data_IF_715768435439
#
_entry.id   IF_715768435439
#
_cell.length_a   1.000
_cell.length_b   1.000
_cell.length_c   1.000
_cell.angle_alpha   90.00
_cell.angle_beta   90.00
_cell.angle_gamma   90.00
#
_symmetry.space_group_name_H-M   'P 1'
#
loop_
_entity.id
_entity.type
_entity.pdbx_description
1 polymer ?
#
# COMPACT_ATOMS: atom_id res chain seq x y z
N UNK A 1 -25.64 34.77 -15.39
CA UNK A 1 -25.09 33.72 -15.04
C UNK A 1 -24.85 32.25 -14.25
N UNK A 2 -26.00 31.93 -13.61
CA UNK A 2 -25.54 31.09 -12.28
C UNK A 2 -24.34 29.89 -12.57
N UNK A 3 -23.46 30.41 -11.59
CA UNK A 3 -22.42 28.79 -11.17
C UNK A 3 -23.05 28.11 -10.30
N UNK A 4 -22.84 27.05 -11.19
CA UNK A 4 -23.22 25.66 -10.55
C UNK A 4 -22.37 25.18 -9.24
N UNK A 5 -22.65 24.93 -8.06
CA UNK A 5 -21.61 24.15 -7.07
C UNK A 5 -21.03 22.76 -7.76
N UNK A 6 -20.06 23.07 -7.68
CA UNK A 6 -18.99 21.72 -7.80
C UNK A 6 -19.17 20.91 -6.38
N UNK A 7 -19.88 19.42 -6.65
CA UNK A 7 -20.13 18.46 -5.69
C UNK A 7 -18.76 18.21 -5.21
N UNK A 8 -18.73 18.45 -3.79
CA UNK A 8 -17.56 17.84 -3.00
C UNK A 8 -17.84 16.14 -2.77
N UNK A 9 -16.70 15.47 -3.67
CA UNK A 9 -16.86 14.00 -3.23
C UNK A 9 -16.09 13.09 -1.92
N UNK A 10 -17.25 14.03 -0.57
CA UNK A 10 -17.01 13.14 0.27
C UNK A 10 -16.97 11.90 0.26
N UNK A 11 -15.94 11.59 1.28
CA UNK A 11 -15.43 9.74 1.79
C UNK A 11 -17.19 8.71 1.40
N UNK A 12 -17.38 8.23 0.03
CA UNK A 12 -18.30 7.72 -0.14
C UNK A 12 -18.45 6.22 1.07
N UNK A 13 -18.38 6.26 2.08
CA UNK A 13 -19.11 5.58 2.77
C UNK A 13 -20.44 5.12 2.15
N UNK A 14 -20.52 3.88 1.18
CA UNK A 14 -21.30 3.91 0.79
C UNK A 14 -22.80 3.19 1.39
N UNK A 15 -23.40 4.19 2.24
CA UNK A 15 -24.59 4.28 2.82
C UNK A 15 -25.47 3.50 1.53
N UNK A 16 -26.06 2.23 2.50
CA UNK A 16 -26.39 1.54 1.62
C UNK A 16 -27.70 1.08 2.13
N UNK A 17 -28.69 1.52 1.22
CA UNK A 17 -30.34 2.35 1.96
C UNK A 17 -30.80 1.21 2.39
N UNK A 18 -30.40 -0.17 3.31
CA UNK A 18 -30.82 -1.09 3.95
C UNK A 18 -29.19 -1.48 4.99
N UNK A 19 -29.81 -1.95 6.05
CA UNK A 19 -28.96 -2.57 6.89
C UNK A 19 -27.76 -3.45 6.53
N UNK A 20 -26.39 -3.66 6.84
CA UNK A 20 -25.45 -4.53 6.48
C UNK A 20 -24.38 -3.70 7.61
N UNK A 21 -24.12 -5.63 7.77
CA UNK A 21 -23.04 -5.81 8.49
C UNK A 21 -21.82 -5.73 8.31
N UNK A 22 -21.37 -4.66 8.42
CA UNK A 22 -19.93 -4.41 8.11
C UNK A 22 -18.72 -5.68 8.71
N UNK A 23 -18.70 -6.05 9.35
CA UNK A 23 -17.88 -7.43 10.56
C UNK A 23 -19.00 -8.48 10.44
N UNK A 24 -19.77 -8.41 9.50
CA UNK A 24 -20.76 -9.97 9.59
C UNK A 24 -20.09 -11.30 9.61
N UNK A 25 -19.24 -11.02 8.16
CA UNK A 25 -17.99 -12.51 8.34
C UNK A 25 -17.03 -12.73 8.72
N UNK A 26 -16.43 -13.55 9.32
CA UNK A 26 -14.87 -13.72 9.94
C UNK A 26 -14.78 -14.78 9.00
N UNK A 27 -13.15 -14.75 8.32
CA UNK A 27 -12.99 -15.48 7.26
C UNK A 27 -10.99 -15.48 7.81
N UNK A 28 -11.00 -17.00 7.50
CA UNK A 28 -9.43 -17.19 8.30
C UNK A 28 -9.21 -18.18 7.09
N UNK A 29 -7.69 -18.16 6.77
CA UNK A 29 -6.78 -19.14 6.16
C UNK A 29 -6.28 -19.86 6.77
N UNK A 30 -7.05 -21.12 6.27
CA UNK A 30 -6.59 -22.48 7.08
C UNK A 30 -5.22 -22.91 6.35
N UNK A 31 -5.05 -22.98 4.84
CA UNK A 31 -4.12 -23.38 4.57
C UNK A 31 -3.49 -22.46 2.94
N UNK A 32 -2.34 -22.09 2.97
CA UNK A 32 -2.22 -21.73 1.49
C UNK A 32 -0.11 -22.61 1.39
N UNK A 33 -0.56 -22.92 -0.36
CA UNK A 33 0.55 -23.82 -0.64
C UNK A 33 1.53 -22.62 -1.65
N UNK A 34 2.24 -22.53 -2.39
CA UNK A 34 2.79 -22.29 -3.79
C UNK A 34 3.12 -23.59 -3.87
N UNK A 35 2.84 -24.02 -5.50
CA UNK A 35 3.51 -25.08 -6.43
C UNK A 35 3.74 -26.40 -6.04
N UNK A 36 2.86 -26.25 -4.39
CA UNK A 36 2.81 -27.35 -3.63
C UNK A 36 3.55 -27.06 -1.89
N UNK A 37 4.44 -25.95 -1.98
CA UNK A 37 4.99 -25.79 -0.77
C UNK A 37 4.47 -25.09 0.13
N UNK A 38 3.98 -25.26 1.50
CA UNK A 38 3.72 -24.34 2.23
C UNK A 38 4.04 -22.79 2.20
N UNK A 39 3.48 -21.64 2.42
CA UNK A 39 3.62 -20.89 2.46
C UNK A 39 3.83 -20.05 3.90
N UNK A 40 4.33 -19.23 4.15
CA UNK A 40 4.45 -18.32 5.51
C UNK A 40 3.13 -17.61 5.34
N UNK A 41 2.34 -17.44 6.43
CA UNK A 41 1.26 -17.14 6.63
C UNK A 41 1.13 -15.86 7.74
N UNK A 42 0.73 -14.54 7.95
CA UNK A 42 0.80 -13.60 8.84
C UNK A 42 -0.94 -13.45 9.38
N UNK A 43 -1.30 -14.11 10.25
CA UNK A 43 -2.20 -14.62 10.27
C UNK A 43 -2.98 -13.11 11.30
N UNK A 44 -2.10 -12.37 12.25
CA UNK A 44 -2.16 -11.04 12.47
C UNK A 44 -2.84 -10.11 11.45
N UNK A 45 -1.86 -9.75 10.62
CA UNK A 45 -1.70 -8.75 10.12
C UNK A 45 -2.75 -9.25 8.67
N UNK A 46 -3.71 -10.31 8.41
CA UNK A 46 -3.72 -11.26 7.35
C UNK A 46 -3.31 -10.90 5.79
N UNK A 47 -1.87 -11.51 5.86
CA UNK A 47 -1.46 -10.73 4.40
C UNK A 47 -0.17 -12.45 4.40
N UNK A 48 -0.31 -12.73 3.38
CA UNK A 48 -0.14 -13.80 2.23
C UNK A 48 1.24 -13.48 1.59
N UNK A 49 2.70 -13.27 1.82
CA UNK A 49 3.65 -13.04 1.19
C UNK A 49 4.21 -14.14 0.48
N UNK A 50 3.69 -13.90 -1.20
CA UNK A 50 4.28 -14.53 -2.24
C UNK A 50 5.62 -13.89 -3.21
N UNK A 51 5.37 -12.71 -2.47
CA UNK A 51 6.51 -12.04 -3.16
C UNK A 51 8.05 -12.29 -2.93
N UNK A 52 8.48 -13.01 -2.46
CA UNK A 52 9.57 -13.88 -1.95
C UNK A 52 9.91 -14.95 -3.10
N UNK A 53 8.81 -15.47 -3.60
CA UNK A 53 9.21 -16.71 -4.32
C UNK A 53 9.12 -16.44 -5.90
N UNK A 54 9.61 -17.38 -7.18
CA UNK A 54 9.28 -17.82 -8.00
C UNK A 54 8.34 -18.98 -7.73
N UNK A 55 6.85 -18.56 -8.20
CA UNK A 55 6.01 -20.01 -8.33
C UNK A 55 5.29 -19.42 -9.68
N UNK A 56 4.39 -20.67 -10.06
CA UNK A 56 3.29 -20.74 -11.42
C UNK A 56 1.80 -20.55 -10.72
N UNK A 57 1.23 -21.91 -9.24
CA UNK A 57 0.55 -21.51 -9.32
C UNK A 57 0.36 -21.04 -7.36
N UNK A 58 -0.35 -20.44 -6.75
CA UNK A 58 -0.84 -20.30 -5.21
C UNK A 58 -2.52 -20.89 -5.02
N UNK A 59 -2.99 -21.86 -4.44
CA UNK A 59 -3.47 -22.86 -4.06
C UNK A 59 -3.97 -22.30 -2.08
N UNK A 60 -5.18 -22.04 -2.16
CA UNK A 60 -5.79 -21.43 -0.68
C UNK A 60 -6.63 -22.12 -0.56
N UNK A 61 -7.04 -22.30 1.08
CA UNK A 61 -8.18 -22.81 1.36
C UNK A 61 -8.79 -21.87 2.74
N UNK A 62 -9.75 -21.42 2.59
CA UNK A 62 -9.97 -20.47 3.46
C UNK A 62 -11.18 -20.94 3.75
N UNK A 63 -12.09 -20.48 5.30
CA UNK A 63 -13.19 -20.91 6.04
C UNK A 63 -13.63 -19.86 6.63
N UNK A 64 -14.67 -19.51 6.31
CA UNK A 64 -15.94 -18.46 6.85
C UNK A 64 -16.87 -18.83 7.60
N UNK A 65 -17.15 -17.99 8.83
CA UNK A 65 -18.55 -18.14 9.73
C UNK A 65 -18.32 -16.38 9.93
N UNK A 66 -20.09 -16.84 10.30
CA UNK A 66 -20.93 -15.26 10.41
C UNK A 66 -20.74 -14.70 12.10
N UNK A 67 -20.44 -13.67 12.06
CA UNK A 67 -20.05 -12.66 13.58
C UNK A 67 -21.61 -13.26 14.32
N UNK A 68 -22.10 -13.39 15.27
CA UNK A 68 -23.00 -13.70 16.09
C UNK A 68 -23.77 -12.39 15.68
N UNK A 69 -24.59 -12.63 15.96
CA UNK A 69 -26.13 -11.17 15.85
C UNK A 69 -25.97 -11.07 13.87
N UNK A 70 -25.65 -11.88 13.18
CA UNK A 70 -25.43 -10.94 11.65
C UNK A 70 -26.82 -11.21 11.08
N UNK A 71 -27.33 -12.89 11.58
CA UNK A 71 -28.55 -12.95 10.70
C UNK A 71 -29.32 -12.20 11.02
N UNK A 72 -29.62 -11.63 12.51
CA UNK A 72 -30.48 -10.84 12.92
C UNK A 72 -30.52 -9.82 12.02
N UNK A 73 -29.34 -9.03 12.24
CA UNK A 73 -29.15 -7.72 11.37
C UNK A 73 -29.06 -7.62 9.96
N UNK A 74 -29.22 -8.70 9.62
CA UNK A 74 -29.01 -8.59 7.86
C UNK A 74 -30.39 -9.38 7.32
N UNK A 75 -31.02 -9.63 8.08
CA UNK A 75 -32.90 -10.53 7.92
C UNK A 75 -33.62 -10.46 8.43
N UNK A 76 -34.94 -9.92 7.66
CA UNK A 76 -36.02 -10.31 8.19
C UNK A 76 -36.34 -11.07 9.27
N UNK A 77 -37.57 -11.12 10.33
CA UNK A 77 -37.63 -12.27 11.49
C UNK A 77 -37.74 -13.44 10.87
N UNK A 78 -38.77 -13.67 9.69
CA UNK A 78 -39.63 -14.13 9.11
C UNK A 78 -38.92 -15.00 8.10
N UNK A 79 -37.59 -14.69 7.93
CA UNK A 79 -36.52 -15.32 7.06
C UNK A 79 -35.48 -15.99 7.80
N UNK A 80 -35.13 -15.76 9.62
CA UNK A 80 -33.98 -15.90 10.29
C UNK A 80 -33.55 -16.95 9.84
N UNK A 81 -34.52 -18.22 9.95
CA UNK A 81 -34.81 -19.77 10.56
C UNK A 81 -34.32 -20.43 9.17
N UNK A 82 -34.52 -19.48 8.01
CA UNK A 82 -33.79 -19.80 6.80
C UNK A 82 -33.27 -19.32 6.13
N UNK A 83 -32.16 -18.62 5.97
CA UNK A 83 -31.74 -17.15 5.57
C UNK A 83 -31.65 -17.32 4.00
N UNK A 84 -31.98 -16.27 2.86
CA UNK A 84 -32.24 -16.90 1.66
C UNK A 84 -30.41 -15.85 1.38
N UNK A 85 -29.55 -16.25 2.07
CA UNK A 85 -28.09 -16.31 1.74
C UNK A 85 -26.88 -16.71 1.09
N UNK A 86 -26.14 -16.46 0.92
CA UNK A 86 -24.92 -17.38 1.17
C UNK A 86 -23.65 -16.74 0.86
N UNK A 87 -22.61 -17.20 1.48
CA UNK A 87 -21.14 -16.61 1.53
C UNK A 87 -20.97 -16.54 0.20
N UNK A 88 -19.84 -15.55 -0.06
CA UNK A 88 -19.47 -15.06 -1.47
C UNK A 88 -17.85 -14.47 -1.04
N UNK A 89 -16.77 -15.32 -1.66
CA UNK A 89 -15.43 -15.04 -1.58
C UNK A 89 -15.23 -14.06 -2.95
N UNK A 90 -14.73 -13.12 -2.75
CA UNK A 90 -14.27 -12.22 -4.25
C UNK A 90 -13.23 -12.59 -3.95
N UNK A 91 -11.96 -12.80 -4.92
CA UNK A 91 -10.75 -12.00 -5.75
C UNK A 91 -10.86 -11.43 -6.60
N UNK A 92 -9.68 -10.25 -6.13
CA UNK A 92 -9.58 -9.02 -7.10
C UNK A 92 -7.87 -8.68 -6.97
N UNK A 93 -7.63 -8.40 -7.91
CA UNK A 93 -6.12 -8.34 -8.07
C UNK A 93 -6.39 -6.55 -9.34
N UNK A 94 -6.55 -5.13 -8.71
CA UNK A 94 -6.85 -4.02 -9.43
C UNK A 94 -5.44 -3.50 -10.93
N UNK A 95 -4.28 -4.51 -10.23
CA UNK A 95 -3.53 -4.70 -11.52
C UNK A 95 -3.79 -5.43 -12.64
N UNK A 96 -3.71 -6.32 -12.36
CA UNK A 96 -4.05 -7.20 -13.83
C UNK A 96 -5.59 -7.01 -13.66
N UNK A 97 -6.25 -6.40 -13.03
CA UNK A 97 -8.16 -6.23 -13.46
C UNK A 97 -8.88 -7.92 -12.75
N UNK A 98 -7.96 -8.82 -12.92
CA UNK A 98 -8.54 -10.11 -12.14
C UNK A 98 -9.88 -9.82 -10.81
N UNK A 99 -10.90 -10.27 -11.66
CA UNK A 99 -12.12 -10.35 -10.49
C UNK A 99 -12.84 -11.82 -10.78
N UNK A 100 -12.80 -12.16 -9.85
CA UNK A 100 -13.45 -13.91 -9.43
C UNK A 100 -14.11 -13.73 -8.23
N UNK A 101 -15.33 -14.35 -8.44
CA UNK A 101 -16.03 -14.82 -6.98
C UNK A 101 -16.25 -16.47 -6.62
N UNK A 102 -15.96 -16.86 -5.43
CA UNK A 102 -16.30 -17.95 -5.43
C UNK A 102 -17.55 -18.15 -4.59
N UNK A 103 -18.63 -18.48 -4.57
CA UNK A 103 -19.91 -19.03 -3.24
C UNK A 103 -20.23 -20.20 -2.60
N UNK A 104 -20.30 -20.00 -1.52
CA UNK A 104 -20.33 -21.44 -0.36
C UNK A 104 -21.65 -21.15 0.25
N UNK A 105 -22.13 -22.48 0.70
CA UNK A 105 -23.32 -22.54 1.09
C UNK A 105 -23.18 -21.39 2.34
N UNK A 106 -24.94 -20.67 3.30
CA UNK A 106 -24.67 -20.60 4.33
C UNK A 106 -24.77 -21.34 5.38
N UNK A 107 -24.11 -21.15 6.68
CA UNK A 107 -24.28 -22.16 7.47
C UNK A 107 -24.27 -21.40 8.26
N UNK A 108 -24.87 -21.36 10.01
CA UNK A 108 -24.83 -21.09 10.93
C UNK A 108 -24.15 -21.59 11.74
N UNK A 109 -23.71 -22.47 11.70
CA UNK A 109 -23.53 -23.87 12.79
C UNK A 109 -22.21 -24.44 12.50
N UNK A 110 -21.48 -24.27 11.07
CA UNK A 110 -19.89 -24.51 11.15
C UNK A 110 -19.78 -23.41 9.90
N UNK A 111 -18.26 -23.82 10.03
CA UNK A 111 -17.92 -22.81 8.91
C UNK A 111 -17.69 -23.22 7.23
N UNK A 112 -17.75 -22.39 5.96
CA UNK A 112 -18.11 -22.67 5.24
C UNK A 112 -16.54 -22.45 4.10
N UNK A 113 -16.50 -23.58 3.68
CA UNK A 113 -14.73 -23.36 3.09
C UNK A 113 -14.98 -22.80 1.77
N UNK A 114 -13.69 -22.21 1.19
CA UNK A 114 -13.40 -22.16 0.23
C UNK A 114 -12.01 -22.29 -0.45
N UNK A 115 -11.64 -22.89 -1.87
CA UNK A 115 -10.72 -23.50 -2.28
C UNK A 115 -10.92 -22.38 -3.27
N UNK A 116 -9.48 -21.59 -3.35
CA UNK A 116 -9.32 -20.91 -4.22
C UNK A 116 -7.93 -21.27 -5.19
N UNK A 117 -7.68 -21.04 -6.36
CA UNK A 117 -6.80 -21.81 -7.12
C UNK A 117 -6.22 -20.22 -7.56
N UNK A 118 -5.14 -20.09 -7.97
CA UNK A 118 -4.26 -18.72 -8.44
C UNK A 118 -3.01 -19.08 -9.41
N UNK A 119 -3.75 -18.51 -10.71
CA UNK A 119 -2.12 -18.39 -11.46
C UNK A 119 -1.14 -17.31 -11.59
N UNK A 120 -0.07 -17.83 -11.37
CA UNK A 120 1.03 -16.27 -11.72
C UNK A 120 0.56 -15.10 -12.19
N UNK A 121 0.46 -15.75 -13.70
CA UNK A 121 0.43 -15.05 -14.80
C UNK A 121 -0.68 -13.68 -14.66
N UNK A 122 -1.26 -14.37 -13.62
CA UNK A 122 -3.12 -13.34 -13.53
C UNK A 122 -2.90 -12.74 -12.28
N UNK A 123 -2.09 -12.63 -11.94
CA UNK A 123 -1.39 -11.91 -10.81
C UNK A 123 -0.26 -10.76 -10.81
N UNK A 124 -0.54 -9.76 -10.23
CA UNK A 124 0.85 -8.65 -9.73
C UNK A 124 0.17 -7.74 -9.44
N UNK A 125 1.08 -7.49 -7.92
CA UNK A 125 1.25 -6.64 -6.79
C UNK A 125 0.34 -7.24 -5.94
N UNK A 126 -0.93 -6.73 -5.24
CA UNK A 126 -1.69 -6.73 -3.95
C UNK A 126 -2.95 -7.63 -4.90
N UNK A 127 -3.31 -8.48 -4.03
CA UNK A 127 -4.45 -9.24 -4.24
C UNK A 127 -5.14 -9.32 -3.09
N UNK A 128 -6.57 -8.93 -3.17
CA UNK A 128 -7.58 -8.60 -2.51
C UNK A 128 -8.84 -10.00 -2.20
N UNK A 129 -8.80 -10.82 -1.05
CA UNK A 129 -9.53 -12.21 -0.58
C UNK A 129 -10.90 -11.47 0.61
N UNK A 130 -11.54 -11.27 -0.57
CA UNK A 130 -12.82 -10.32 0.53
C UNK A 130 -14.19 -11.01 0.78
N UNK A 131 -14.63 -11.31 1.73
CA UNK A 131 -15.61 -12.67 2.48
C UNK A 131 -16.93 -10.98 2.20
N UNK A 132 -17.94 -11.63 1.95
CA UNK A 132 -19.47 -11.18 1.90
C UNK A 132 -20.43 -12.11 2.09
N UNK A 133 -21.34 -11.67 2.66
CA UNK A 133 -22.59 -12.45 2.75
C UNK A 133 -23.76 -11.89 1.94
N UNK A 134 -23.97 -12.77 0.64
CA UNK A 134 -24.75 -12.33 -0.28
C UNK A 134 -26.60 -12.38 -0.39
N UNK A 135 -27.40 -11.94 -1.02
CA UNK A 135 -28.83 -12.63 -0.92
C UNK A 135 -28.84 -12.95 -2.00
N UNK A 136 -29.64 -14.32 -2.48
CA UNK A 136 -29.86 -15.24 -3.18
C UNK A 136 -31.01 -15.31 -4.29
N UNK A 137 -31.97 -15.32 -3.11
CA UNK A 137 -33.66 -14.61 -3.62
C UNK A 137 -33.97 -13.25 -2.86
N UNK A 138 -35.07 -12.69 -4.11
CA UNK A 138 -35.56 -11.37 -3.44
C UNK A 138 -36.73 -11.77 -2.28
N UNK A 139 -36.60 -10.39 -1.55
CA UNK A 139 -37.38 -10.74 -0.79
C UNK A 139 -38.21 -9.73 -0.03
N UNK A 140 -38.90 -9.42 1.12
CA UNK A 140 -39.27 -8.40 1.76
C UNK A 140 -38.96 -6.87 1.62
N UNK A 141 -39.22 -5.92 1.20
CA UNK A 141 -38.84 -4.53 0.78
C UNK A 141 -39.17 -3.52 2.91
N UNK A 142 -38.25 -3.26 2.69
CA UNK A 142 -38.01 -1.85 4.33
C UNK A 142 -36.85 -1.90 4.95
N UNK A 143 -36.00 -2.07 5.92
CA UNK A 143 -35.03 -1.91 6.59
C UNK A 143 -33.59 -2.63 5.91
N UNK A 144 -34.31 -3.66 5.18
CA UNK A 144 -33.51 -5.06 4.25
C UNK A 144 -33.31 -4.75 3.37
N UNK A 145 -32.23 -5.57 2.90
CA UNK A 145 -31.81 -5.71 1.77
C UNK A 145 -32.62 -6.76 0.90
N UNK A 146 -33.31 -6.48 -0.37
CA UNK A 146 -34.47 -7.24 -0.90
C UNK A 146 -34.30 -7.78 -2.11
N UNK A 147 -33.09 -7.15 -2.91
CA UNK A 147 -32.42 -7.79 -4.18
C UNK A 147 -32.15 -8.66 -4.19
N UNK A 148 -32.03 -9.60 -4.94
CA UNK A 148 -31.05 -10.91 -5.43
C UNK A 148 -29.77 -10.45 -5.35
N UNK A 149 -28.68 -10.67 -5.07
CA UNK A 149 -27.53 -10.37 -5.35
C UNK A 149 -26.86 -9.02 -4.43
N UNK A 150 -27.42 -8.17 -3.90
CA UNK A 150 -27.60 -7.52 -2.76
C UNK A 150 -26.02 -7.75 -1.73
N UNK A 151 -25.23 -6.96 -1.38
CA UNK A 151 -24.58 -7.38 0.03
C UNK A 151 -25.39 -6.73 1.27
N UNK A 152 -25.59 -8.15 2.09
CA UNK A 152 -25.98 -8.25 3.67
C UNK A 152 -24.81 -8.10 4.70
N UNK A 153 -23.51 -8.83 4.15
CA UNK A 153 -22.45 -8.04 5.34
C UNK A 153 -21.41 -8.71 4.70
N UNK A 154 -20.33 -7.73 4.88
CA UNK A 154 -18.90 -7.67 4.73
C UNK A 154 -17.80 -8.49 5.90
N UNK A 155 -16.67 -8.55 5.68
CA UNK A 155 -15.73 -8.93 6.58
C UNK A 155 -14.21 -8.75 6.11
N UNK A 156 -13.22 -8.44 6.93
CA UNK A 156 -11.82 -8.17 6.81
C UNK A 156 -11.17 -8.93 5.93
N UNK A 157 -10.59 -8.41 4.66
CA UNK A 157 -10.04 -9.30 3.44
C UNK A 157 -8.85 -9.90 4.18
N UNK A 158 -8.41 -10.48 3.53
CA UNK A 158 -6.77 -11.40 3.34
C UNK A 158 -5.94 -10.73 2.12
N UNK A 159 -5.30 -10.16 2.46
CA UNK A 159 -3.95 -9.84 1.45
C UNK A 159 -3.11 -10.53 1.01
N UNK A 160 -3.23 -10.67 -0.53
CA UNK A 160 -1.88 -11.70 -1.26
C UNK A 160 -1.01 -10.98 -1.80
N UNK A 161 0.01 -10.83 -1.64
CA UNK A 161 0.91 -10.46 -1.97
C UNK A 161 1.83 -10.79 -3.05
N UNK A 162 1.62 -10.68 -4.76
CA UNK A 162 2.18 -11.17 -5.16
C UNK A 162 3.94 -11.01 -6.14
N UNK A 163 3.66 -9.99 -6.36
CA UNK A 163 4.91 -9.54 -6.52
C UNK A 163 5.62 -8.76 -5.48
N UNK A 164 6.67 -9.20 -5.26
CA UNK A 164 8.01 -8.44 -4.28
C UNK A 164 7.39 -6.79 -4.09
N UNK A 165 6.31 -6.68 -3.38
CA UNK A 165 7.21 -4.43 -3.45
C UNK A 165 8.14 -4.72 -4.44
N UNK A 166 8.74 -4.17 -5.32
CA UNK A 166 9.58 -3.80 -5.82
C UNK A 166 10.08 -2.54 -4.25
N UNK A 167 11.00 -3.33 -3.75
CA UNK A 167 11.48 -2.36 -2.91
C UNK A 167 12.14 -0.79 -3.38
N UNK A 168 10.54 -0.41 -3.07
CA UNK A 168 11.19 0.94 -2.68
C UNK A 168 12.40 1.17 -2.13
N UNK A 169 13.70 0.61 -2.35
CA UNK A 169 15.30 1.03 -1.68
C UNK A 169 14.60 2.43 -1.14
N UNK A 170 14.61 1.95 0.25
CA UNK A 170 13.96 3.21 1.03
C UNK A 170 13.02 2.51 2.46
N UNK A 171 13.03 1.41 2.95
CA UNK A 171 12.66 1.05 4.17
C UNK A 171 13.36 2.01 5.20
N UNK A 172 14.31 2.50 5.69
CA UNK A 172 14.96 3.93 5.95
C UNK A 172 14.31 4.96 6.53
N UNK A 173 12.75 5.11 6.58
CA UNK A 173 12.37 6.55 6.12
C UNK A 173 11.08 6.40 6.90
N UNK A 174 10.49 6.22 7.91
CA UNK A 174 9.34 6.63 9.12
C UNK A 174 8.56 7.93 8.42
N UNK A 175 7.49 7.81 7.27
CA UNK A 175 6.36 8.79 6.59
C UNK A 175 5.74 9.26 8.08
N UNK A 176 5.51 10.07 8.28
CA UNK A 176 4.17 11.06 9.39
C UNK A 176 3.90 11.84 8.76
N UNK A 177 2.55 12.11 8.93
CA UNK A 177 1.75 13.48 8.38
C UNK A 177 1.28 14.28 9.64
N UNK A 178 1.58 15.49 9.78
CA UNK A 178 1.31 16.42 11.01
C UNK A 178 0.81 17.82 10.43
N UNK A 179 0.23 18.75 11.02
CA UNK A 179 0.33 20.37 10.86
C UNK A 179 1.52 20.49 11.41
N UNK A 180 2.07 21.42 10.51
CA UNK A 180 3.40 21.93 10.87
C UNK A 180 3.40 23.14 11.97
N UNK A 181 2.07 23.72 11.92
CA UNK A 181 1.74 24.72 13.02
C UNK A 181 1.98 24.44 14.60
N UNK A 182 1.82 23.10 14.60
CA UNK A 182 1.96 22.32 15.97
C UNK A 182 3.60 21.64 15.98
N UNK A 183 4.13 22.07 15.33
CA UNK A 183 5.94 21.80 15.44
C UNK A 183 6.65 22.42 15.72
N UNK A 184 6.78 23.61 16.80
CA UNK A 184 7.58 24.36 17.21
C UNK A 184 8.83 24.61 16.09
N UNK A 185 9.60 23.55 15.91
CA UNK A 185 11.13 23.70 15.31
C UNK A 185 11.07 23.24 14.12
N UNK A 186 9.63 23.37 13.34
CA UNK A 186 9.38 23.12 11.74
C UNK A 186 8.56 24.64 10.96
N UNK A 187 9.05 25.12 10.03
CA UNK A 187 8.42 26.20 9.47
C UNK A 187 7.08 25.29 9.29
N UNK A 188 6.07 26.58 9.06
CA UNK A 188 4.71 25.85 9.10
C UNK A 188 3.92 25.75 7.29
N UNK A 189 5.06 26.80 6.64
CA UNK A 189 4.45 26.47 5.34
C UNK A 189 5.71 25.65 4.25
N UNK A 190 6.36 24.78 4.80
CA UNK A 190 6.90 23.94 4.24
C UNK A 190 6.44 22.69 3.52
N UNK A 191 6.61 21.74 2.67
CA UNK A 191 5.61 20.73 2.28
C UNK A 191 6.32 19.32 3.20
N UNK A 192 7.56 19.10 3.51
CA UNK A 192 7.96 18.13 3.94
C UNK A 192 9.62 18.88 5.02
N UNK A 193 9.34 17.70 6.20
CA UNK A 193 10.69 17.89 6.63
C UNK A 193 11.10 16.58 7.16
N UNK A 194 12.35 16.47 6.55
CA UNK A 194 13.54 15.13 7.36
C UNK A 194 13.73 15.59 8.54
N UNK A 195 13.83 14.23 9.54
CA UNK A 195 14.41 14.40 11.10
C UNK A 195 15.40 13.04 10.70
N UNK A 196 16.79 13.58 11.02
CA UNK A 196 17.88 12.72 10.78
C UNK A 196 18.64 12.12 11.96
N UNK A 197 17.99 13.00 13.22
CA UNK A 197 19.40 12.73 14.51
C UNK A 197 18.35 11.64 15.30
N UNK A 198 17.38 10.47 14.84
CA UNK A 198 17.05 9.34 14.79
C UNK A 198 17.34 8.39 14.76
N UNK A 199 17.84 7.12 15.32
CA UNK A 199 18.28 6.05 14.79
C UNK A 199 17.62 5.19 14.03
N UNK A 200 16.19 5.94 13.15
CA UNK A 200 15.19 5.48 12.06
C UNK A 200 14.96 7.05 11.49
N UNK A 201 15.36 7.73 10.21
CA UNK A 201 15.10 8.72 9.82
C UNK A 201 13.35 8.59 10.11
N UNK A 202 12.65 10.45 10.13
CA UNK A 202 11.26 10.21 9.89
C UNK A 202 11.05 11.58 8.82
N UNK A 203 9.96 11.16 7.78
CA UNK A 203 10.09 12.17 7.16
C UNK A 203 8.53 12.88 7.08
N UNK A 204 8.60 13.68 7.90
CA UNK A 204 7.37 14.49 8.02
C UNK A 204 6.72 15.07 7.08
N UNK A 205 5.35 14.91 6.59
CA UNK A 205 4.64 15.36 5.81
C UNK A 205 3.43 16.46 6.26
N UNK A 206 3.82 17.72 5.64
CA UNK A 206 2.65 18.75 6.45
C UNK A 206 1.33 18.45 5.82
N UNK A 207 0.35 18.37 6.89
CA UNK A 207 -0.84 18.05 6.56
C UNK A 207 -1.73 19.41 6.35
N UNK A 208 -1.55 20.76 6.60
CA UNK A 208 -1.75 21.87 6.68
C UNK A 208 -2.44 22.16 5.35
N UNK A 209 -1.45 21.91 4.03
CA UNK A 209 -1.87 22.52 2.87
C UNK A 209 -3.19 20.87 2.98
N UNK A 210 -4.18 20.92 3.12
CA UNK A 210 -5.13 20.31 2.70
C UNK A 210 -4.83 19.15 1.23
N UNK A 211 -4.77 19.96 0.13
CA UNK A 211 -5.18 19.84 -1.09
C UNK A 211 -3.78 19.07 -1.34
N UNK A 212 -2.80 19.28 -0.83
CA UNK A 212 -1.49 18.54 -0.79
C UNK A 212 -1.23 17.06 -0.52
N UNK A 213 -1.67 17.33 1.13
CA UNK A 213 -1.44 15.95 1.80
C UNK A 213 -2.87 15.17 1.54
N UNK A 214 -4.22 15.61 1.01
CA UNK A 214 -5.27 14.53 0.49
C UNK A 214 -4.69 13.90 -1.45
N UNK A 215 -3.69 14.65 -1.87
CA UNK A 215 -2.80 14.12 -2.95
C UNK A 215 -1.89 13.21 -2.80
N UNK A 216 -1.20 13.34 -1.68
CA UNK A 216 0.07 12.23 -0.86
C UNK A 216 -0.74 11.26 -0.32
N UNK A 217 -1.48 11.32 -0.09
CA UNK A 217 -2.36 10.57 0.76
C UNK A 217 -3.40 9.02 -0.33
N UNK A 218 -3.68 10.00 -1.52
CA UNK A 218 -4.34 9.40 -2.42
C UNK A 218 -4.35 7.82 -2.47
N UNK A 219 -4.89 7.09 -2.94
CA UNK A 219 -4.86 5.24 -3.23
C UNK A 219 -5.14 5.50 -4.68
N UNK A 220 -6.06 6.37 -5.07
CA UNK A 220 -5.53 6.20 -6.94
C UNK A 220 -5.12 5.77 -7.70
N UNK A 221 -4.56 4.70 -8.65
CA UNK A 221 -3.59 4.43 -8.91
C UNK A 221 -3.79 5.06 -10.60
N UNK A 222 -5.00 5.20 -11.06
CA UNK A 222 -5.11 6.19 -12.08
C UNK A 222 -5.26 7.55 -12.18
N UNK A 223 -5.40 8.93 -13.39
CA UNK A 223 -6.09 9.74 -13.65
C UNK A 223 -5.22 10.64 -13.12
N UNK A 224 -5.54 12.13 -13.60
CA UNK A 224 -4.82 13.25 -12.57
C UNK A 224 -4.34 12.92 -11.58
N UNK A 225 -5.34 12.68 -10.53
CA UNK A 225 -4.85 13.12 -8.90
C UNK A 225 -3.64 12.02 -8.66
N UNK A 226 -3.84 11.12 -9.74
CA UNK A 226 -2.96 10.10 -8.83
C UNK A 226 -1.24 10.29 -10.14
N UNK A 227 -1.69 10.86 -10.87
CA UNK A 227 -0.28 11.65 -11.75
C UNK A 227 -0.20 12.52 -11.20
N UNK A 228 -0.59 14.11 -10.60
CA UNK A 228 0.11 14.75 -9.46
C UNK A 228 0.47 13.92 -8.25
N UNK A 229 -0.34 13.34 -7.53
CA UNK A 229 0.73 12.69 -6.69
C UNK A 229 2.08 12.11 -6.80
N UNK A 230 2.32 11.03 -7.89
CA UNK A 230 3.17 10.86 -8.42
C UNK A 230 4.58 11.48 -8.61
N UNK A 231 4.26 12.26 -9.57
CA UNK A 231 5.22 13.68 -9.86
C UNK A 231 5.30 14.45 -8.23
N UNK A 232 4.64 14.72 -7.19
CA UNK A 232 5.09 15.25 -5.78
C UNK A 232 5.83 14.20 -5.52
N UNK A 233 5.68 13.23 -5.54
CA UNK A 233 6.28 12.26 -4.42
C UNK A 233 7.75 12.00 -4.86
N UNK A 234 7.98 11.90 -6.57
CA UNK A 234 9.32 11.77 -7.22
C UNK A 234 10.17 13.20 -6.95
N UNK A 235 9.33 14.43 -6.45
CA UNK A 235 9.73 15.62 -5.92
C UNK A 235 10.75 15.69 -4.54
N UNK A 236 9.36 14.84 -3.84
CA UNK A 236 10.03 14.98 -2.52
C UNK A 236 11.24 13.75 -2.64
N UNK A 237 11.23 12.94 -2.62
CA UNK A 237 12.68 11.54 -3.33
C UNK A 237 13.43 12.21 -3.39
N UNK A 238 13.39 13.13 -4.67
CA UNK A 238 14.51 13.83 -4.50
C UNK A 238 15.34 14.28 -3.93
N UNK A 239 14.81 15.57 -2.96
CA UNK A 239 15.13 16.66 -1.91
C UNK A 239 15.51 15.60 -0.56
N UNK A 240 15.36 14.36 -0.38
CA UNK A 240 14.95 13.31 0.24
C UNK A 240 15.99 12.17 0.42
N UNK A 241 16.62 12.16 -0.74
CA UNK A 241 17.56 11.31 -1.17
C UNK A 241 19.32 12.10 -1.09
N UNK A 242 18.87 13.22 -1.56
CA UNK A 242 19.59 14.44 -1.11
C UNK A 242 20.49 14.30 0.30
N UNK A 243 19.44 14.65 0.88
CA UNK A 243 19.79 15.21 2.19
C UNK A 243 19.93 13.91 3.32
N UNK A 244 19.60 12.67 3.31
CA UNK A 244 19.79 11.32 3.28
C UNK A 244 21.69 11.18 3.27
N UNK A 245 21.74 11.08 2.02
CA UNK A 245 22.95 11.05 1.63
C UNK A 245 24.40 12.07 2.06
N UNK A 246 24.12 12.92 2.31
CA UNK A 246 24.98 14.60 2.94
C UNK A 246 24.93 14.00 4.28
N UNK A 247 23.90 13.67 5.35
CA UNK A 247 24.16 13.65 6.45
C UNK A 247 24.89 11.81 6.78
N UNK A 248 24.88 10.62 6.14
CA UNK A 248 25.46 9.53 6.51
C UNK A 248 26.99 10.00 5.64
N UNK A 249 27.07 10.38 4.36
CA UNK A 249 28.69 11.10 3.95
C UNK A 249 28.94 11.81 4.90
N UNK A 250 28.70 12.78 5.52
CA UNK A 250 28.90 13.94 7.11
C UNK A 250 29.46 13.35 8.20
N UNK A 251 28.81 12.04 8.34
CA UNK A 251 28.66 11.11 9.58
C UNK A 251 29.94 10.34 9.24
N UNK A 252 30.12 10.21 8.09
CA UNK A 252 31.16 8.52 7.87
C UNK A 252 32.48 9.42 8.36
N UNK A 253 33.03 8.26 9.45
CA UNK A 253 34.62 8.60 9.99
C UNK A 253 35.60 8.26 9.19
N UNK A 254 36.86 8.26 9.68
CA UNK A 254 37.83 7.75 8.90
C UNK A 254 37.70 6.47 8.84
N UNK A 255 37.54 5.63 10.11
CA UNK A 255 37.27 4.06 9.89
C UNK A 255 36.35 3.12 9.17
N UNK A 256 35.27 4.55 8.04
CA UNK A 256 34.37 3.92 7.32
C UNK A 256 33.32 3.95 8.27
N UNK A 257 33.35 3.98 9.54
CA UNK A 257 32.07 4.22 10.57
C UNK A 257 30.99 4.83 10.36
N UNK A 258 29.69 4.67 10.71
CA UNK A 258 28.28 5.98 10.93
C UNK A 258 27.89 5.63 11.90
N UNK A 259 27.07 6.76 12.54
CA UNK A 259 26.45 6.75 13.99
C UNK A 259 25.12 5.57 13.88
N UNK A 260 24.26 5.79 12.67
CA UNK A 260 23.45 4.76 12.34
C UNK A 260 23.49 3.56 11.10
N UNK A 261 22.90 2.65 11.70
CA UNK A 261 22.51 1.53 10.67
C UNK A 261 21.94 2.11 9.30
N UNK A 262 21.38 3.21 9.22
CA UNK A 262 20.26 3.85 8.12
C UNK A 262 21.25 4.61 7.71
N UNK A 263 22.62 4.80 7.60
CA UNK A 263 23.63 5.65 6.97
C UNK A 263 24.33 4.95 6.14
N UNK A 264 24.61 3.59 6.95
CA UNK A 264 25.84 2.94 6.04
C UNK A 264 24.47 2.18 5.24
N UNK A 265 23.22 1.65 5.31
CA UNK A 265 22.41 1.23 4.10
C UNK A 265 22.29 2.55 2.90
N UNK A 266 22.34 3.65 3.50
CA UNK A 266 22.22 4.64 2.22
C UNK A 266 23.60 4.78 1.53
N UNK A 267 24.70 4.99 2.10
CA UNK A 267 25.73 4.61 1.38
C UNK A 267 25.90 3.35 0.79
N UNK A 268 25.51 2.29 0.94
CA UNK A 268 25.61 1.34 0.45
C UNK A 268 24.68 0.72 -1.01
N UNK A 269 23.82 2.11 -0.96
CA UNK A 269 22.40 2.07 -1.88
C UNK A 269 23.59 2.67 -3.16
N UNK A 270 23.70 3.99 -2.81
CA UNK A 270 23.75 5.09 -3.76
C UNK A 270 25.33 4.63 -4.17
N UNK A 271 26.47 4.49 -3.65
CA UNK A 271 28.00 4.64 -3.69
C UNK A 271 28.06 3.62 -4.98
N UNK A 272 27.51 2.63 -5.37
CA UNK A 272 27.59 2.09 -6.51
C UNK A 272 27.33 2.63 -7.91
N UNK A 273 26.55 3.53 -8.02
CA UNK A 273 25.67 3.95 -8.71
C UNK A 273 26.29 5.39 -8.88
N UNK A 274 26.92 5.66 -8.08
CA UNK A 274 27.67 7.13 -7.91
C UNK A 274 28.98 7.03 -8.20
N UNK A 275 30.17 5.65 -8.13
CA UNK A 275 31.29 5.36 -8.07
C UNK A 275 31.32 3.90 -9.15
N UNK A 276 30.58 3.55 -10.11
CA UNK A 276 30.33 2.08 -10.86
C UNK A 276 32.17 1.98 -10.99
N UNK A 277 32.64 2.82 -11.36
CA UNK A 277 34.48 2.10 -11.71
C UNK A 277 35.16 1.46 -10.52
N UNK A 278 34.38 1.79 -9.61
CA UNK A 278 35.33 1.40 -8.11
C UNK A 278 34.39 -0.16 -7.83
N UNK A 279 35.14 -1.02 -8.00
CA UNK A 279 34.41 -2.57 -7.69
C UNK A 279 33.56 -2.77 -6.01
N UNK A 280 34.71 -2.24 -5.23
CA UNK A 280 33.92 -2.90 -3.72
C UNK A 280 33.65 -1.75 -2.45
N UNK A 281 33.27 -2.08 -1.47
CA UNK A 281 32.35 -0.75 -1.26
C UNK A 281 33.66 -0.42 -0.07
N UNK A 282 34.53 -1.09 0.49
CA UNK A 282 35.56 -0.14 1.27
C UNK A 282 36.06 0.77 0.62
N UNK A 283 36.69 0.79 -0.83
CA UNK A 283 37.21 2.03 -1.21
C UNK A 283 36.36 2.64 -2.14
N UNK A 284 35.11 2.15 -1.85
CA UNK A 284 33.78 3.40 -2.09
C UNK A 284 33.91 4.59 -0.86
N UNK A 285 33.53 3.32 0.22
CA UNK A 285 33.84 4.83 1.41
C UNK A 285 34.83 4.85 1.59
N UNK A 286 36.35 4.78 1.41
CA UNK A 286 37.32 5.49 1.56
C UNK A 286 37.31 6.38 0.19
N UNK A 287 37.15 6.95 -0.89
CA UNK A 287 36.81 7.57 -2.02
C UNK A 287 36.26 8.66 -1.23
N UNK A 288 34.66 8.44 -0.86
CA UNK A 288 33.84 9.14 -0.25
C UNK A 288 34.44 9.73 0.82
N UNK A 289 35.13 9.60 1.99
CA UNK A 289 35.99 10.01 3.10
C UNK A 289 37.43 11.17 2.02
N UNK A 290 37.36 11.03 1.48
CA UNK A 290 38.55 11.60 0.79
C UNK A 290 38.02 13.03 -0.14
N UNK A 291 37.14 12.78 -0.88
CA UNK A 291 36.74 14.02 -1.75
C UNK A 291 35.83 14.82 -0.55
N UNK A 292 35.26 14.15 0.43
CA UNK A 292 34.51 15.11 1.25
C UNK A 292 35.57 15.95 2.34
N UNK A 293 36.75 15.17 2.65
CA UNK A 293 37.56 16.08 3.87
C UNK A 293 38.29 17.16 2.33
N UNK A 294 38.02 16.72 0.88
CA UNK A 294 38.92 17.84 -0.14
C UNK A 294 37.57 18.88 -0.08
N UNK A 295 36.34 19.05 -0.23
CA UNK A 295 35.50 19.96 -0.28
C UNK A 295 34.47 19.76 -1.64
N UNK A 296 35.02 18.42 -2.06
CA UNK A 296 34.45 17.99 -3.44
C UNK A 296 33.02 17.15 -3.63
N UNK A 297 32.24 17.51 -2.18
CA UNK A 297 31.19 17.34 -2.03
C UNK A 297 30.09 17.60 -3.28
N UNK A 298 30.23 19.02 -4.12
CA UNK A 298 29.59 19.06 -4.89
C UNK A 298 29.39 18.14 -6.28
N UNK A 299 30.72 17.64 -6.31
CA UNK A 299 30.47 16.89 -7.64
C UNK A 299 30.11 15.09 -7.35
N UNK A 300 29.90 14.89 -6.11
CA UNK A 300 29.02 13.91 -5.51
C UNK A 300 27.64 14.07 -5.59
N UNK A 301 27.69 15.36 -5.47
CA UNK A 301 25.98 15.62 -5.20
C UNK A 301 25.41 15.91 -6.57
N UNK A 302 26.51 16.38 -7.50
CA UNK A 302 26.34 16.06 -9.13
C UNK A 302 26.06 14.56 -9.59
N UNK A 303 26.73 13.92 -9.21
CA UNK A 303 26.14 12.18 -9.24
C UNK A 303 25.25 11.53 -8.97
N UNK A 304 25.20 11.97 -7.46
CA UNK A 304 23.92 11.61 -6.79
C UNK A 304 22.58 12.37 -7.25
N UNK A 305 22.43 13.16 -8.08
CA UNK A 305 21.26 13.45 -8.64
C UNK A 305 21.18 12.87 -10.02
N UNK A 306 22.04 12.56 -10.64
CA UNK A 306 21.90 11.79 -11.66
C UNK A 306 21.15 10.60 -11.51
N UNK A 307 22.02 9.43 -10.25
CA UNK A 307 21.52 8.25 -9.83
C UNK A 307 20.78 8.03 -9.51
N UNK A 308 20.04 9.50 -8.88
CA UNK A 308 18.73 9.51 -8.55
C UNK A 308 17.70 9.44 -9.69
N UNK A 309 17.83 10.32 -10.27
CA UNK A 309 17.09 10.83 -11.54
C UNK A 309 16.25 9.67 -12.63
N UNK A 310 17.53 8.92 -12.39
CA UNK A 310 17.87 7.70 -13.30
C UNK A 310 16.85 6.54 -12.68
N UNK A 311 16.77 6.53 -11.25
CA UNK A 311 16.26 5.27 -10.56
C UNK A 311 15.18 5.79 -10.24
N UNK A 312 14.75 6.80 -10.46
CA UNK A 312 13.08 7.96 -10.81
C UNK A 312 12.63 7.31 -11.94
N UNK A 313 11.14 7.92 -11.59
CA UNK A 313 10.06 7.07 -13.03
C UNK A 313 9.73 8.72 -13.20
N UNK A 314 10.67 9.95 -12.44
CA UNK A 314 10.07 11.54 -12.76
C UNK A 314 9.47 11.77 -14.52
N UNK A 315 10.44 11.57 -15.53
CA UNK A 315 9.91 11.59 -16.70
C UNK A 315 8.59 10.74 -17.03
N UNK A 316 8.65 9.78 -16.47
CA UNK A 316 7.40 8.94 -16.80
C UNK A 316 6.18 9.46 -16.34
N UNK A 317 5.93 9.86 -15.09
CA UNK A 317 5.22 11.06 -14.36
C UNK A 317 4.99 12.11 -14.33
N UNK A 318 5.34 12.93 -15.07
CA UNK A 318 5.34 14.28 -15.64
C UNK A 318 4.36 13.97 -17.22
N UNK A 319 4.61 12.86 -17.92
CA UNK A 319 4.34 12.40 -18.99
C UNK A 319 2.86 12.47 -18.93
N UNK A 320 2.66 11.35 -18.02
CA UNK A 320 1.32 11.07 -17.72
C UNK A 320 0.57 12.12 -17.10
N UNK A 321 1.30 13.06 -16.42
CA UNK A 321 0.36 13.98 -15.62
C UNK A 321 -0.26 15.10 -16.95
N UNK A 322 0.60 15.61 -17.94
CA UNK A 322 0.63 16.69 -18.87
C UNK A 322 -0.79 15.52 -19.63
N UNK A 323 -0.73 14.61 -20.38
CA UNK A 323 -1.64 13.55 -20.60
C UNK A 323 -3.18 13.36 -20.27
N UNK A 324 -3.03 13.57 -18.65
CA UNK A 324 -4.36 13.67 -18.04
C UNK A 324 -5.37 15.24 -18.18
N UNK A 325 -4.59 16.14 -18.45
CA UNK A 325 -4.78 17.70 -19.12
C UNK A 325 -5.52 17.78 -19.99
N UNK A 326 -5.78 17.30 -21.03
CA UNK A 326 -6.14 16.76 -21.89
C UNK A 326 -7.43 15.95 -22.41
#
# INVERSE_FOLDING_TARGET
MRMRPTAVRTKVERFLPYRYAKSGVVLDLTRALADGDPIEVDAEARTVDLSGREFEAAELELSATLAPGTIESCFPESERESPPGRLALCIRCPATRLRRSSLAPLSAAAPSSFAVHLSRQDLRGLVELVPFLVRTRSGLQGDYAAARGERLAGGRPWSLRADRERRVEGQFLDIRFEDFEKLPAVPADIVYHLDLDQPSPILWLNARHKGVAEVLMSRATRGARASVRDVVFDMITQGVWAQLFVRAASDLTRAGETSYSWEDQVLSMWLPKILPAVSDQETRLHVLTEETSRGELPTLLGALDRAVQEDSSLATHLARMVEAED
#
